data_IF_970017974900
#
_entry.id   IF_970017974900
#
_cell.length_a   1.000
_cell.length_b   1.000
_cell.length_c   1.000
_cell.angle_alpha   90.00
_cell.angle_beta   90.00
_cell.angle_gamma   90.00
#
_symmetry.space_group_name_H-M   'P 1'
#
loop_
_entity.id
_entity.type
_entity.pdbx_description
1 polymer ?
#
# COMPACT_ATOMS: atom_id res chain seq x y z
N UNK A 1 -6.48 16.44 28.12
CA UNK A 1 -4.71 14.97 28.81
C UNK A 1 -5.06 13.99 27.58
N UNK A 2 -4.70 13.58 26.73
CA UNK A 2 -4.80 12.59 26.01
C UNK A 2 -4.13 11.74 26.61
N UNK A 3 -3.96 10.82 26.91
CA UNK A 3 -3.19 9.88 27.35
C UNK A 3 -3.24 8.55 26.40
N UNK A 4 -2.45 8.18 25.50
CA UNK A 4 -2.48 7.60 24.44
C UNK A 4 -1.43 6.41 25.06
N UNK A 5 -1.92 4.86 25.82
CA UNK A 5 -0.63 4.55 26.48
C UNK A 5 -0.44 3.13 25.48
N UNK A 6 0.37 3.21 24.66
CA UNK A 6 1.01 2.38 23.56
C UNK A 6 2.05 1.64 24.33
N UNK A 7 1.38 0.76 25.04
CA UNK A 7 2.07 -0.78 26.11
C UNK A 7 1.55 -1.51 25.04
N UNK A 8 2.36 -1.92 23.86
CA UNK A 8 2.46 -3.02 23.32
C UNK A 8 3.16 -4.18 24.06
N UNK A 9 1.93 -5.28 25.32
CA UNK A 9 2.35 -5.76 26.41
C UNK A 9 2.91 -7.56 25.39
N UNK A 10 4.45 -8.53 24.84
CA UNK A 10 4.66 -9.15 24.40
C UNK A 10 5.30 -8.88 22.73
N UNK A 11 5.53 -10.24 22.54
CA UNK A 11 6.45 -10.10 21.08
C UNK A 11 5.77 -9.52 19.82
N UNK A 12 4.35 -8.72 20.10
CA UNK A 12 3.66 -8.04 19.09
C UNK A 12 3.47 -6.86 19.34
N UNK A 13 4.92 -5.71 19.53
CA UNK A 13 4.82 -4.42 19.50
C UNK A 13 4.24 -4.16 18.13
N UNK A 14 3.03 -2.98 18.46
CA UNK A 14 2.93 -2.76 17.15
C UNK A 14 3.86 -1.38 16.48
N UNK A 15 4.56 -1.46 15.85
CA UNK A 15 5.33 -0.79 14.96
C UNK A 15 4.83 0.00 13.68
N UNK A 16 4.62 1.22 13.87
CA UNK A 16 3.81 2.25 12.68
C UNK A 16 4.98 2.04 11.76
N UNK A 17 4.56 2.39 10.18
CA UNK A 17 5.10 1.97 8.93
C UNK A 17 5.56 3.79 9.19
N UNK A 18 6.74 3.64 8.14
CA UNK A 18 7.83 5.11 7.99
C UNK A 18 6.71 5.75 7.17
N UNK A 19 5.37 5.73 6.37
CA UNK A 19 4.42 6.78 6.11
C UNK A 19 3.65 7.25 7.42
N UNK A 20 2.79 6.17 8.13
CA UNK A 20 2.33 7.08 9.47
C UNK A 20 3.05 8.00 10.46
N UNK A 21 4.36 7.78 10.33
CA UNK A 21 5.61 8.11 11.09
C UNK A 21 5.54 9.82 10.45
N UNK A 22 5.85 9.75 8.94
CA UNK A 22 6.20 10.45 8.41
C UNK A 22 4.61 11.85 8.13
N UNK A 23 3.60 11.07 8.21
CA UNK A 23 2.41 12.21 8.10
C UNK A 23 2.41 12.83 9.70
N UNK A 24 2.23 12.24 10.69
CA UNK A 24 2.46 12.44 12.05
C UNK A 24 3.62 13.68 12.26
N UNK A 25 4.77 13.38 11.65
CA UNK A 25 5.74 14.20 11.61
C UNK A 25 5.44 15.63 10.93
N UNK A 26 5.36 15.66 9.79
CA UNK A 26 4.84 16.39 8.43
C UNK A 26 3.46 17.32 9.50
N UNK A 27 2.38 16.90 10.02
CA UNK A 27 1.46 17.27 10.67
C UNK A 27 1.86 18.21 11.96
N UNK A 28 2.91 18.07 12.44
CA UNK A 28 3.58 18.70 13.52
C UNK A 28 4.87 20.10 13.16
N UNK A 29 4.86 20.05 12.00
CA UNK A 29 6.04 20.53 11.61
C UNK A 29 5.14 21.83 9.79
N UNK A 30 4.27 21.54 9.40
CA UNK A 30 3.72 22.45 7.99
C UNK A 30 2.46 22.76 8.64
N UNK A 31 2.05 24.15 8.01
CA UNK A 31 0.59 24.30 7.83
C UNK A 31 -0.04 23.85 6.88
N UNK A 32 0.13 22.65 6.22
CA UNK A 32 -0.49 21.72 5.02
C UNK A 32 0.30 20.29 5.20
N UNK A 33 -0.66 19.48 4.60
CA UNK A 33 0.10 18.70 4.67
C UNK A 33 -1.15 17.69 3.32
N UNK A 34 0.22 17.97 2.50
CA UNK A 34 -0.62 16.84 0.83
C UNK A 34 -0.21 15.62 0.84
N UNK A 35 -1.31 14.46 0.56
CA UNK A 35 -0.47 12.88 0.32
C UNK A 35 -0.73 12.40 -0.96
N UNK A 36 0.12 11.74 -1.23
CA UNK A 36 0.41 11.17 -2.48
C UNK A 36 0.81 9.77 -1.99
N UNK A 37 0.06 8.36 -2.77
CA UNK A 37 0.79 7.11 -2.81
C UNK A 37 -0.15 6.56 -1.96
N UNK A 38 -0.50 6.40 -0.84
CA UNK A 38 -1.44 6.17 0.33
C UNK A 38 -2.58 4.95 -0.15
N UNK A 39 -2.07 3.92 -0.77
CA UNK A 39 -2.43 2.57 -1.53
C UNK A 39 -2.06 1.47 -1.03
N UNK A 40 -2.70 0.76 0.14
CA UNK A 40 -2.58 -0.27 0.61
C UNK A 40 -2.61 -1.48 0.13
N UNK A 41 -3.05 -1.91 -0.98
CA UNK A 41 -3.80 -3.07 -2.05
C UNK A 41 -3.24 -2.77 -3.21
N UNK A 42 -3.15 -3.84 -4.16
CA UNK A 42 -2.69 -3.42 -5.41
C UNK A 42 -4.26 -4.14 -6.50
N UNK A 43 -5.19 -3.79 -5.45
CA UNK A 43 -6.68 -3.67 -6.05
C UNK A 43 -6.93 -2.46 -6.46
N UNK A 44 -6.22 -1.51 -5.55
CA UNK A 44 -6.54 -0.08 -5.73
C UNK A 44 -5.83 0.37 -7.66
N UNK A 45 -5.36 -0.33 -8.07
CA UNK A 45 -4.62 -0.43 -9.63
C UNK A 45 -3.05 0.02 -9.50
N UNK A 46 -2.53 0.27 -8.42
CA UNK A 46 -1.16 0.60 -8.50
C UNK A 46 -0.33 -0.49 -7.87
N UNK A 47 0.78 -0.85 -7.93
CA UNK A 47 1.87 -1.97 -7.05
C UNK A 47 1.89 -1.35 -5.79
N UNK A 48 1.91 -2.24 -5.06
CA UNK A 48 1.98 -1.67 -3.13
C UNK A 48 3.47 -0.74 -3.01
N UNK A 49 4.44 -1.28 -3.73
CA UNK A 49 5.68 0.14 -3.67
C UNK A 49 5.83 0.73 -4.93
N UNK A 50 5.58 1.88 -5.18
CA UNK A 50 5.86 2.71 -6.42
C UNK A 50 7.52 2.41 -7.14
N UNK A 51 8.52 2.20 -5.84
CA UNK A 51 9.94 2.16 -6.39
C UNK A 51 10.97 0.79 -6.19
N UNK A 52 10.07 -0.36 -5.78
CA UNK A 52 10.39 -1.36 -5.84
C UNK A 52 9.67 -2.62 -6.54
N UNK A 53 10.16 -3.32 -6.54
CA UNK A 53 8.93 -4.81 -7.08
C UNK A 53 8.49 -6.05 -5.96
N UNK A 54 8.61 -5.78 -4.79
CA UNK A 54 8.34 -6.48 -3.51
C UNK A 54 7.37 -6.13 -2.42
N UNK A 55 6.31 -6.44 -3.19
CA UNK A 55 4.69 -6.18 -2.58
C UNK A 55 5.51 -7.04 -0.97
N UNK A 56 5.02 -6.18 0.19
CA UNK A 56 4.97 -6.92 1.43
C UNK A 56 4.18 -6.23 2.24
N UNK A 57 2.64 -6.80 1.98
CA UNK A 57 1.22 -5.98 2.35
C UNK A 57 1.00 -6.71 3.95
N UNK A 58 0.94 -6.01 4.64
CA UNK A 58 1.16 -6.18 6.55
C UNK A 58 -0.48 -5.75 6.57
N UNK A 59 -1.31 -6.32 5.58
CA UNK A 59 -2.59 -5.64 6.26
C UNK A 59 -3.18 -5.40 7.67
N UNK A 60 -2.88 -5.92 8.91
CA UNK A 60 -3.15 -5.82 10.23
C UNK A 60 -3.22 -4.34 10.29
N UNK A 61 -1.59 -3.86 10.19
CA UNK A 61 -0.74 -2.50 10.45
C UNK A 61 -1.53 -1.62 9.30
N UNK A 62 -1.44 -2.07 8.18
CA UNK A 62 -1.99 -1.15 6.85
C UNK A 62 -3.56 -0.52 6.96
N UNK A 63 -4.68 -1.73 7.49
CA UNK A 63 -5.81 -1.35 8.31
C UNK A 63 -5.99 -0.03 9.53
N UNK A 64 -5.10 -0.65 10.64
CA UNK A 64 -4.87 0.31 11.48
C UNK A 64 -4.41 1.49 10.85
N UNK A 65 -3.66 1.98 10.39
CA UNK A 65 -3.36 3.29 9.97
C UNK A 65 -4.23 3.71 8.97
N UNK A 66 -4.83 3.25 8.25
CA UNK A 66 -5.75 3.87 7.22
C UNK A 66 -6.92 4.36 8.22
N UNK A 67 -7.38 3.33 9.11
CA UNK A 67 -8.57 4.22 9.74
C UNK A 67 -8.30 5.63 10.51
N UNK A 68 -7.12 5.75 11.07
CA UNK A 68 -6.27 6.99 11.59
C UNK A 68 -6.29 7.78 10.49
N UNK A 69 -5.55 7.78 9.61
CA UNK A 69 -5.70 8.65 8.03
C UNK A 69 -6.58 9.14 7.85
N UNK A 70 -8.00 8.25 7.56
CA UNK A 70 -9.35 8.77 7.35
C UNK A 70 -9.69 9.96 8.21
N UNK A 71 -9.55 9.79 10.26
CA UNK A 71 -10.21 10.28 11.00
C UNK A 71 -9.22 11.69 10.57
N UNK A 72 -8.00 11.71 10.09
CA UNK A 72 -7.16 13.22 9.92
C UNK A 72 -7.63 14.18 8.64
N UNK A 73 -8.14 13.23 7.43
CA UNK A 73 -8.62 13.65 6.50
C UNK A 73 -10.11 14.42 6.79
N UNK A 74 -11.01 13.74 7.58
CA UNK A 74 -12.17 14.39 8.55
C UNK A 74 -12.05 15.32 8.94
N UNK A 75 -11.13 15.64 9.91
CA UNK A 75 -10.70 16.69 10.33
C UNK A 75 -10.10 17.84 9.51
N UNK A 76 -10.05 17.56 8.56
CA UNK A 76 -8.99 18.32 7.80
C UNK A 76 -7.96 18.85 8.00
N UNK A 77 -6.71 17.81 8.51
CA UNK A 77 -5.86 18.43 9.39
C UNK A 77 -4.63 17.28 8.09
N UNK A 78 -5.02 16.68 7.34
CA UNK A 78 -4.74 16.70 5.85
C UNK A 78 -5.24 16.65 4.81
N UNK A 79 -4.87 16.45 3.48
CA UNK A 79 -5.57 16.29 2.24
C UNK A 79 -4.87 15.28 1.19
N UNK A 80 -6.04 14.19 0.34
CA UNK A 80 -5.19 13.33 -0.41
C UNK A 80 -5.32 13.96 -1.37
N UNK A 81 -4.20 14.03 -2.24
CA UNK A 81 -4.06 14.53 -3.70
C UNK A 81 -3.93 13.48 -4.93
N UNK A 82 -4.65 11.87 -4.62
CA UNK A 82 -4.79 11.01 -5.19
C UNK A 82 -5.99 10.81 -5.92
N UNK A 83 -6.52 10.88 -6.58
CA UNK A 83 -8.37 10.78 -6.40
C UNK A 83 -8.61 8.73 -5.93
N UNK A 84 -9.73 8.93 -5.38
CA UNK A 84 -10.45 7.00 -5.14
C UNK A 84 -9.87 6.68 -4.10
N UNK A 85 -8.99 7.70 -3.45
CA UNK A 85 -8.33 6.81 -1.83
C UNK A 85 -9.23 6.28 -1.22
N UNK A 86 -10.54 7.02 -0.55
CA UNK A 86 -11.47 6.67 -0.05
C UNK A 86 -11.77 5.11 -0.48
N UNK A 87 -12.91 5.36 -1.57
CA UNK A 87 -13.46 4.69 -2.79
C UNK A 87 -12.91 3.01 -2.49
N UNK A 88 -11.47 3.32 -2.89
CA UNK A 88 -10.46 2.14 -3.36
C UNK A 88 -10.39 1.43 -1.65
N UNK A 89 -10.54 2.26 -0.66
CA UNK A 89 -10.13 1.42 0.79
C UNK A 89 -11.66 0.96 1.18
N UNK A 90 -12.68 0.92 0.72
CA UNK A 90 -14.18 0.91 0.93
C UNK A 90 -14.68 -0.22 0.26
N UNK A 91 -15.11 -0.58 -1.13
CA UNK A 91 -15.50 -1.37 -2.04
C UNK A 91 -14.48 -1.84 -3.28
N UNK A 92 -14.50 -2.80 -4.39
CA UNK A 92 -14.26 -2.68 -5.33
C UNK A 92 -15.01 -2.41 -6.16
N UNK A 93 -16.33 -2.31 -6.17
CA UNK A 93 -17.49 -1.45 -6.34
C UNK A 93 -17.19 0.13 -6.77
N UNK A 94 -16.90 0.71 -5.26
CA UNK A 94 -17.14 2.28 -5.35
C UNK A 94 -15.58 2.25 -5.91
N UNK A 95 -14.21 1.91 -6.22
CA UNK A 95 -13.25 2.34 -6.38
C UNK A 95 -12.95 2.08 -7.83
N UNK A 96 -13.56 1.22 -8.59
CA UNK A 96 -14.19 1.08 -10.14
C UNK A 96 -14.70 2.23 -10.53
N UNK A 97 -16.43 2.39 -9.41
CA UNK A 97 -16.93 3.99 -9.81
C UNK A 97 -15.87 4.56 -9.85
N UNK A 98 -15.13 5.26 -8.94
CA UNK A 98 -14.56 6.51 -8.79
C UNK A 98 -13.54 6.29 -10.44
N UNK A 99 -12.16 5.46 -9.93
CA UNK A 99 -11.86 5.37 -11.12
C UNK A 99 -12.00 5.77 -12.68
N UNK A 100 -13.31 5.21 -12.86
CA UNK A 100 -14.04 5.79 -13.95
C UNK A 100 -14.50 6.77 -14.22
N UNK A 101 -14.81 7.77 -12.89
CA UNK A 101 -15.10 9.26 -12.94
C UNK A 101 -13.84 10.05 -13.05
N UNK A 102 -12.47 9.30 -12.79
CA UNK A 102 -11.41 9.76 -12.72
C UNK A 102 -10.07 9.21 -13.40
N UNK A 103 -10.88 9.13 -14.80
CA UNK A 103 -9.76 8.23 -15.62
C UNK A 103 -8.14 8.38 -15.81
N UNK A 104 -7.19 7.86 -15.39
CA UNK A 104 -6.11 8.21 -15.62
C UNK A 104 -5.67 7.66 -17.41
N UNK A 105 -4.57 8.02 -18.43
CA UNK A 105 -4.56 7.71 -19.34
C UNK A 105 -3.40 6.41 -19.48
N UNK A 106 -4.06 5.35 -20.53
CA UNK A 106 -3.01 4.51 -20.43
C UNK A 106 -1.77 4.25 -20.60
N UNK A 107 -1.03 5.71 -21.32
CA UNK A 107 0.04 5.61 -21.41
C UNK A 107 0.73 6.33 -20.13
N UNK A 108 -0.08 6.69 -19.25
CA UNK A 108 0.94 7.16 -18.04
C UNK A 108 0.70 5.69 -17.29
N UNK A 109 0.01 4.56 -17.25
CA UNK A 109 0.07 3.09 -16.33
C UNK A 109 1.03 2.68 -17.48
N UNK A 110 1.26 2.65 -18.68
CA UNK A 110 2.58 1.89 -19.23
C UNK A 110 3.90 2.54 -19.06
N UNK A 111 4.22 4.18 -18.77
CA UNK A 111 5.09 4.77 -17.85
C UNK A 111 5.81 4.21 -17.10
N UNK A 112 4.24 4.33 -15.94
CA UNK A 112 4.55 3.86 -14.59
C UNK A 112 5.42 2.48 -14.51
N UNK A 113 4.46 1.33 -15.38
CA UNK A 113 4.83 -0.17 -15.54
C UNK A 113 6.25 -0.39 -16.13
N UNK A 114 7.08 0.81 -16.73
CA UNK A 114 8.45 0.52 -17.36
C UNK A 114 9.01 0.87 -16.42
N UNK A 115 8.96 1.94 -15.29
CA UNK A 115 9.80 2.66 -14.84
C UNK A 115 9.96 1.37 -13.50
N UNK A 116 8.78 0.89 -12.71
CA UNK A 116 7.98 -0.14 -11.88
C UNK A 116 9.19 -1.03 -12.30
N UNK A 117 9.26 -1.91 -13.62
CA UNK A 117 10.15 -3.00 -14.23
C UNK A 117 11.54 -2.62 -14.03
N UNK A 118 11.96 -1.69 -13.89
CA UNK A 118 13.89 -1.44 -13.51
C UNK A 118 13.84 -1.07 -12.25
N UNK A 119 12.71 -0.84 -11.59
CA UNK A 119 12.93 -0.73 -9.82
C UNK A 119 13.82 -1.99 -9.18
N UNK A 120 14.65 -1.68 -8.27
CA UNK A 120 14.97 -2.75 -7.35
C UNK A 120 13.94 -3.98 -7.03
N UNK A 121 14.80 -4.65 -7.47
CA UNK A 121 14.51 -6.34 -5.99
C UNK A 121 15.27 -6.34 -5.24
N UNK A 122 14.62 -5.62 -3.83
CA UNK A 122 16.13 -6.28 -2.77
C UNK A 122 16.03 -7.85 -2.63
N UNK A 123 17.61 -8.05 -1.94
CA UNK A 123 17.50 -9.44 -2.02
C UNK A 123 16.97 -9.83 -1.22
N UNK A 124 16.29 -9.52 -0.01
CA UNK A 124 15.29 -10.17 0.87
C UNK A 124 14.50 -11.01 -0.14
N UNK A 125 13.64 -10.45 -1.15
CA UNK A 125 12.78 -10.40 -1.80
C UNK A 125 13.51 -11.56 -3.07
N UNK A 126 13.82 -11.10 -3.51
CA UNK A 126 14.65 -12.17 -4.58
C UNK A 126 14.95 -13.77 -3.73
N UNK A 127 15.57 -13.80 -2.78
CA UNK A 127 15.61 -14.58 -1.99
C UNK A 127 14.28 -16.00 -1.18
N UNK A 128 13.35 -14.71 -1.23
CA UNK A 128 12.06 -14.83 -0.80
C UNK A 128 11.24 -15.77 -2.10
N UNK A 129 11.63 -15.11 -3.30
CA UNK A 129 10.45 -15.74 -4.51
C UNK A 129 11.41 -17.50 -4.77
N UNK A 130 13.00 -17.08 -4.66
CA UNK A 130 13.65 -18.10 -4.81
C UNK A 130 12.89 -19.55 -3.96
N UNK A 131 12.88 -19.16 -2.80
CA UNK A 131 12.40 -20.34 -1.79
C UNK A 131 11.13 -20.93 -2.15
N UNK A 132 10.37 -19.71 -2.30
CA UNK A 132 8.70 -20.25 -2.93
C UNK A 132 8.88 -20.69 -4.09
N UNK A 133 9.43 -20.93 -5.33
CA UNK A 133 9.49 -21.67 -6.53
C UNK A 133 10.05 -22.99 -5.93
N UNK A 134 11.00 -23.03 -4.65
CA UNK A 134 11.45 -24.34 -4.52
C UNK A 134 10.30 -25.09 -3.45
N UNK A 135 9.90 -24.19 -2.79
CA UNK A 135 8.29 -24.87 -2.37
C UNK A 135 7.33 -25.51 -3.41
N UNK A 136 7.13 -24.67 -4.15
CA UNK A 136 5.89 -25.06 -5.53
C UNK A 136 6.65 -26.25 -5.95
N UNK A 137 7.64 -26.33 -6.35
CA UNK A 137 8.30 -27.21 -7.00
C UNK A 137 8.24 -28.99 -6.41
N UNK A 138 8.36 -28.07 -5.42
CA UNK A 138 8.60 -29.71 -4.30
C UNK A 138 7.34 -30.33 -3.81
N UNK A 139 5.65 -29.22 -3.81
CA UNK A 139 4.30 -29.53 -3.64
C UNK A 139 4.36 -29.17 -2.19
N UNK A 140 4.78 -28.98 -1.47
CA UNK A 140 5.42 -28.52 0.07
C UNK A 140 4.15 -26.63 0.32
N UNK A 141 3.65 -26.20 -0.88
CA UNK A 141 3.24 -24.88 -0.29
C UNK A 141 1.90 -25.15 -0.45
N UNK A 142 1.59 -25.38 0.99
CA UNK A 142 0.34 -24.70 1.48
C UNK A 142 -0.33 -23.26 1.62
N UNK A 143 -0.88 -23.00 0.02
CA UNK A 143 -1.55 -21.48 -0.27
C UNK A 143 -1.24 -20.62 -0.53
N UNK A 144 0.23 -19.89 -0.07
CA UNK A 144 0.94 -18.61 -0.23
C UNK A 144 1.96 -18.55 -1.97
N UNK A 145 2.12 -19.91 -2.36
CA UNK A 145 3.19 -19.73 -3.79
C UNK A 145 2.23 -19.50 -4.72
N UNK A 146 2.69 -18.47 -5.89
CA UNK A 146 1.92 -18.15 -6.75
C UNK A 146 0.71 -17.25 -6.61
N UNK A 147 0.68 -16.18 -5.52
CA UNK A 147 0.25 -15.09 -5.49
C UNK A 147 1.24 -13.57 -5.50
N UNK A 148 2.17 -13.77 -5.43
CA UNK A 148 3.20 -13.05 -5.62
C UNK A 148 3.50 -12.68 -6.70
N UNK A 149 3.60 -13.44 -8.04
CA UNK A 149 3.77 -13.21 -9.49
C UNK A 149 2.21 -12.49 -10.22
N UNK A 150 1.24 -13.33 -9.49
CA UNK A 150 0.07 -13.11 -10.15
C UNK A 150 -0.85 -11.61 -9.51
N UNK A 151 -0.03 -10.95 -9.18
CA UNK A 151 -0.36 -9.52 -8.68
C UNK A 151 -0.17 -8.10 -9.43
N UNK A 152 0.49 -8.51 -10.60
CA UNK A 152 1.05 -7.35 -11.57
C UNK A 152 -0.50 -6.49 -12.84
N UNK A 153 -1.25 -7.25 -12.19
CA UNK A 153 -2.30 -6.56 -12.73
C UNK A 153 -3.01 -5.25 -12.69
N UNK A 154 -2.02 -4.18 -12.18
CA UNK A 154 -2.37 -2.46 -12.00
C UNK A 154 -2.57 -2.52 -13.47
N UNK A 155 -3.68 -1.33 -13.41
CA UNK A 155 -4.10 -1.23 -15.10
C UNK A 155 -5.00 -1.58 -15.75
N UNK A 156 -5.47 -2.66 -14.88
CA UNK A 156 -6.60 -3.02 -15.72
C UNK A 156 -8.21 -2.92 -14.69
N UNK A 157 -8.86 -1.75 -15.74
CA UNK A 157 -9.97 -1.33 -15.20
C UNK A 157 -11.15 -2.66 -15.57
#
# INVERSE_FOLDING_TARGET
>A
YFNINLQAEGDQAWTPTGGWTGIVMAMNICSKVDIYGFHISERHGVPYHYHNRCPQPFMHRDVAEWLMVQSFKKHGLIEFRDPCVFECHATDEECRACKAQHPVPRSVYEAGKAIWKKGPMPEYCSARLDWLKKEEKAGRCQGLCGTFEKQSDWGKA
#
